data_IF_936613494156
#
_entry.id   IF_936613494156
#
_cell.length_a   1.000
_cell.length_b   1.000
_cell.length_c   1.000
_cell.angle_alpha   90.00
_cell.angle_beta   90.00
_cell.angle_gamma   90.00
#
_symmetry.space_group_name_H-M   'P 1'
#
loop_
_entity.id
_entity.type
_entity.pdbx_description
1 polymer ?
#
# COMPACT_ATOMS: atom_id res chain seq x y z
N UNK A 1 28.45 -6.83 7.89
CA UNK A 1 27.76 -6.97 9.03
C UNK A 1 26.32 -6.97 8.33
N UNK A 2 25.77 -8.77 7.99
CA UNK A 2 24.42 -8.61 8.06
C UNK A 2 23.33 -7.84 8.66
N UNK A 3 22.73 -7.31 8.92
CA UNK A 3 21.43 -6.97 9.67
C UNK A 3 20.26 -8.25 9.11
N UNK A 4 19.62 -9.21 10.69
CA UNK A 4 18.65 -10.05 10.64
C UNK A 4 17.55 -9.93 10.07
N UNK A 5 17.51 -11.23 9.11
CA UNK A 5 16.01 -10.95 8.59
C UNK A 5 15.31 -10.89 9.22
N UNK A 6 14.26 -9.62 9.68
CA UNK A 6 13.27 -8.92 10.10
C UNK A 6 12.27 -9.88 9.82
N UNK A 7 11.70 -11.23 10.32
CA UNK A 7 10.63 -12.33 10.11
C UNK A 7 9.37 -11.47 10.37
N UNK A 8 9.05 -10.61 10.37
CA UNK A 8 7.72 -9.85 10.69
C UNK A 8 7.64 -8.76 9.48
N UNK A 9 6.03 -8.57 9.38
CA UNK A 9 5.65 -7.79 8.33
C UNK A 9 6.34 -6.27 8.76
N UNK A 10 6.71 -5.60 7.39
CA UNK A 10 7.03 -3.79 7.47
C UNK A 10 6.32 -2.65 7.93
N UNK A 11 6.90 -2.14 9.29
CA UNK A 11 6.17 -1.06 9.89
C UNK A 11 6.33 0.64 8.69
N UNK A 12 5.59 1.46 9.03
CA UNK A 12 5.87 2.40 8.45
C UNK A 12 5.19 3.55 9.37
N UNK A 13 6.15 4.34 10.05
CA UNK A 13 6.87 5.04 10.81
C UNK A 13 6.52 6.98 10.28
N UNK A 14 6.39 7.60 10.74
CA UNK A 14 5.52 8.60 10.83
C UNK A 14 6.54 10.01 11.69
N UNK A 15 7.27 9.83 12.87
CA UNK A 15 8.17 10.09 14.25
C UNK A 15 8.48 11.21 13.55
N UNK A 16 8.62 11.98 12.29
CA UNK A 16 8.09 13.56 12.30
C UNK A 16 7.86 13.71 11.01
N UNK A 17 7.10 15.17 10.86
CA UNK A 17 6.82 15.49 9.90
C UNK A 17 7.61 16.05 9.13
N UNK A 18 8.69 16.18 9.17
CA UNK A 18 9.70 16.58 8.14
C UNK A 18 10.56 16.15 7.23
N UNK A 19 10.49 14.65 8.16
CA UNK A 19 11.22 13.56 7.02
C UNK A 19 9.98 12.55 6.31
N UNK A 20 10.49 12.46 4.99
CA UNK A 20 9.57 11.24 3.85
C UNK A 20 9.29 9.93 5.15
N UNK A 21 8.25 9.56 4.56
CA UNK A 21 7.61 8.30 5.04
C UNK A 21 8.37 7.36 5.39
N UNK A 22 8.43 6.70 6.82
CA UNK A 22 9.90 5.39 6.88
C UNK A 22 8.81 4.20 6.57
N UNK A 23 9.76 3.19 6.35
CA UNK A 23 9.49 1.51 6.14
C UNK A 23 10.54 1.10 6.48
N UNK A 24 10.31 0.30 7.72
CA UNK A 24 11.21 -0.49 8.39
C UNK A 24 11.63 -1.96 7.50
N UNK A 25 12.51 -2.63 8.18
CA UNK A 25 13.08 -3.73 7.49
C UNK A 25 11.96 -4.93 7.65
N UNK A 26 11.34 -5.97 6.74
CA UNK A 26 10.42 -6.71 6.60
C UNK A 26 9.68 -6.62 5.99
N UNK A 27 8.52 -7.69 5.52
CA UNK A 27 7.86 -8.25 4.01
C UNK A 27 7.14 -7.10 4.24
N UNK A 28 6.67 -6.71 2.62
CA UNK A 28 5.68 -6.13 1.96
C UNK A 28 4.31 -6.58 2.65
N UNK A 29 2.99 -5.87 3.02
CA UNK A 29 1.88 -6.20 3.17
C UNK A 29 1.09 -5.39 2.50
N UNK A 30 -0.24 -5.51 1.70
CA UNK A 30 -1.33 -4.79 1.33
C UNK A 30 -1.56 -3.80 2.22
N UNK A 31 -1.68 -4.10 3.39
CA UNK A 31 -1.60 -2.71 4.69
C UNK A 31 -0.76 -1.51 4.66
N UNK A 32 0.60 -2.04 4.95
CA UNK A 32 1.80 -1.01 5.17
C UNK A 32 1.84 -0.60 3.45
N UNK A 33 1.77 -1.35 2.47
CA UNK A 33 2.12 -0.39 1.37
C UNK A 33 0.81 0.70 1.29
N UNK A 34 -0.21 0.33 1.41
CA UNK A 34 -1.44 1.68 1.62
C UNK A 34 -1.04 2.48 2.29
N UNK A 35 -0.58 2.31 3.34
CA UNK A 35 -0.36 3.48 4.80
C UNK A 35 0.77 3.86 4.01
N UNK A 36 1.99 3.22 3.79
CA UNK A 36 2.99 4.19 3.10
C UNK A 36 2.48 4.96 2.31
N UNK A 37 1.84 4.65 1.29
CA UNK A 37 0.89 5.68 0.04
C UNK A 37 0.05 6.65 0.77
N UNK A 38 -0.44 6.53 1.44
CA UNK A 38 -1.33 7.49 2.08
C UNK A 38 -0.29 8.44 2.71
N UNK A 39 0.30 7.93 3.53
CA UNK A 39 1.67 8.82 4.47
C UNK A 39 2.37 10.04 3.22
N UNK A 40 2.85 9.46 2.17
CA UNK A 40 3.58 9.75 1.17
C UNK A 40 2.90 11.08 0.26
N UNK A 41 1.38 10.36 0.45
CA UNK A 41 0.74 11.66 -0.27
C UNK A 41 0.55 12.70 0.65
N UNK A 42 -0.29 12.36 1.88
CA UNK A 42 -0.22 13.42 2.93
C UNK A 42 1.16 14.50 2.86
N UNK A 43 2.49 13.49 3.10
CA UNK A 43 3.76 14.05 3.51
C UNK A 43 4.15 15.22 1.86
N UNK A 44 3.79 14.68 0.88
CA UNK A 44 4.50 15.19 -0.56
C UNK A 44 3.11 16.89 -0.49
N UNK A 45 2.13 16.85 0.05
CA UNK A 45 0.75 18.15 -0.12
C UNK A 45 1.55 18.81 0.75
N UNK A 46 1.98 18.64 2.42
CA UNK A 46 2.25 19.62 3.21
C UNK A 46 3.59 20.31 2.96
N UNK A 47 4.25 19.37 1.80
CA UNK A 47 5.45 20.15 1.54
C UNK A 47 5.83 21.12 0.14
N UNK A 48 4.73 20.19 -0.69
CA UNK A 48 5.04 20.92 -2.23
C UNK A 48 3.64 21.41 -2.57
N UNK A 49 3.72 22.57 -2.54
CA UNK A 49 2.77 23.74 -3.03
C UNK A 49 1.98 24.14 -4.40
N UNK A 50 3.03 23.28 -5.16
CA UNK A 50 2.36 23.40 -6.54
C UNK A 50 2.58 21.58 -7.43
N UNK A 51 2.42 21.23 -6.41
CA UNK A 51 2.54 19.33 -7.04
C UNK A 51 0.85 18.40 -6.68
N UNK A 52 0.53 18.35 -7.92
CA UNK A 52 -0.46 17.62 -8.15
C UNK A 52 -0.45 16.27 -7.82
N UNK A 53 -0.34 15.57 -6.98
CA UNK A 53 0.16 14.21 -6.35
C UNK A 53 -0.08 13.27 -7.45
N UNK A 54 -1.39 13.09 -7.90
CA UNK A 54 -1.55 12.33 -8.57
C UNK A 54 -1.20 12.50 -10.01
N UNK A 55 -0.60 13.32 -10.77
CA UNK A 55 -0.41 13.58 -12.12
C UNK A 55 1.14 13.45 -11.88
N UNK A 56 1.82 14.43 -11.32
CA UNK A 56 3.28 14.87 -11.23
C UNK A 56 4.21 13.60 -11.27
N UNK A 57 5.45 13.04 -11.87
CA UNK A 57 6.24 12.30 -11.83
C UNK A 57 7.54 12.94 -10.88
N UNK A 58 8.14 11.59 -10.50
CA UNK A 58 9.59 12.08 -9.95
C UNK A 58 9.33 11.74 -8.46
N UNK A 59 8.05 11.75 -7.93
CA UNK A 59 7.58 11.89 -6.65
C UNK A 59 8.33 11.04 -5.79
N UNK A 60 8.25 9.61 -6.30
CA UNK A 60 9.47 8.69 -5.69
C UNK A 60 10.38 8.96 -5.43
N UNK A 61 11.33 9.74 -6.29
CA UNK A 61 12.64 10.11 -5.90
C UNK A 61 13.10 10.95 -4.18
N UNK A 62 12.06 11.61 -4.26
CA UNK A 62 11.81 12.42 -2.81
C UNK A 62 11.41 11.46 -2.06
N UNK A 63 11.12 10.37 -1.83
CA UNK A 63 10.57 9.52 -0.84
C UNK A 63 11.65 8.32 -0.04
N UNK A 64 12.59 7.77 -1.43
CA UNK A 64 13.41 6.66 -1.31
C UNK A 64 14.00 6.95 -0.02
N UNK A 65 14.62 7.93 0.58
CA UNK A 65 15.30 8.02 1.70
C UNK A 65 14.62 7.33 3.10
N UNK A 66 13.35 7.52 3.14
CA UNK A 66 12.94 6.70 3.74
C UNK A 66 12.56 5.18 3.92
N UNK A 67 13.08 4.72 2.48
CA UNK A 67 13.11 3.45 2.64
C UNK A 67 14.26 2.40 2.97
N UNK A 68 14.95 3.25 3.52
CA UNK A 68 16.52 2.75 4.13
C UNK A 68 16.79 1.25 4.62
N UNK A 69 16.03 1.33 5.41
CA UNK A 69 15.45 -0.03 6.28
C UNK A 69 15.13 -1.14 5.91
N UNK A 70 14.03 -0.61 4.61
CA UNK A 70 14.01 -2.08 3.58
C UNK A 70 14.77 -2.04 2.41
N UNK A 71 15.54 -2.82 2.84
CA UNK A 71 16.91 -3.00 1.73
C UNK A 71 15.66 -3.29 0.45
N UNK A 72 15.12 -4.26 0.56
CA UNK A 72 14.24 -5.16 -0.67
C UNK A 72 13.54 -4.36 -1.57
N UNK A 73 12.85 -3.24 -0.86
CA UNK A 73 12.36 -2.29 -1.83
C UNK A 73 13.17 -1.67 -2.37
N UNK A 74 14.30 -0.81 -1.73
CA UNK A 74 14.69 0.37 -1.81
C UNK A 74 16.20 -0.41 -3.55
N UNK A 75 16.45 -1.31 -2.86
CA UNK A 75 17.49 -2.01 -4.28
C UNK A 75 16.24 -2.32 -5.46
N UNK A 76 15.13 -2.56 -5.45
CA UNK A 76 14.42 -2.39 -6.10
C UNK A 76 13.93 -1.50 -7.25
N UNK A 77 13.92 -0.41 -6.09
CA UNK A 77 13.74 1.24 -7.04
C UNK A 77 14.83 1.95 -7.59
N UNK A 78 15.99 1.57 -6.58
CA UNK A 78 17.06 2.35 -7.40
C UNK A 78 17.14 1.10 -8.97
N UNK A 79 17.69 -0.27 -9.00
CA UNK A 79 17.22 -0.57 -10.12
C UNK A 79 16.66 -0.42 -11.37
N UNK A 80 15.43 0.01 -10.70
CA UNK A 80 14.21 0.40 -11.85
C UNK A 80 13.88 2.15 -11.87
N UNK A 81 14.49 3.05 -11.33
CA UNK A 81 14.37 3.94 -10.85
C UNK A 81 14.33 4.85 -12.38
N UNK A 82 14.89 4.94 -13.26
CA UNK A 82 15.12 5.65 -14.39
C UNK A 82 13.72 5.04 -15.22
N UNK A 83 12.99 4.19 -15.12
CA UNK A 83 11.50 3.92 -15.42
C UNK A 83 10.59 4.55 -14.21
N UNK A 84 10.63 4.15 -13.17
CA UNK A 84 9.89 4.28 -12.25
C UNK A 84 9.59 5.63 -11.89
N UNK A 85 10.42 6.66 -12.02
CA UNK A 85 10.47 8.06 -11.64
C UNK A 85 9.76 8.84 -12.72
N UNK A 86 9.36 7.80 -13.92
CA UNK A 86 8.60 8.72 -14.45
C UNK A 86 6.86 8.12 -14.28
N UNK A 87 6.44 7.97 -13.30
CA UNK A 87 5.19 7.17 -13.06
C UNK A 87 4.65 8.21 -12.11
N UNK A 88 3.16 8.47 -12.45
CA UNK A 88 2.57 9.29 -11.21
C UNK A 88 2.72 8.29 -9.83
N UNK A 89 2.45 9.29 -8.64
CA UNK A 89 2.60 8.13 -7.25
C UNK A 89 1.92 7.33 -7.11
N UNK A 90 0.45 6.85 -7.64
CA UNK A 90 -0.28 6.22 -7.58
C UNK A 90 0.35 4.90 -8.72
N UNK A 91 0.29 4.90 -9.67
CA UNK A 91 0.79 3.73 -10.86
C UNK A 91 2.23 3.52 -10.40
N UNK A 92 3.04 4.43 -9.95
CA UNK A 92 4.41 3.69 -8.73
C UNK A 92 4.22 2.81 -7.84
N UNK A 93 3.10 3.08 -6.59
CA UNK A 93 2.51 2.03 -5.87
C UNK A 93 2.12 0.60 -6.41
N UNK A 94 1.24 1.06 -7.83
CA UNK A 94 0.65 -0.28 -7.97
C UNK A 94 1.70 -1.30 -8.92
N UNK A 95 3.00 -0.83 -9.25
CA UNK A 95 4.21 -1.46 -9.09
C UNK A 95 4.74 -2.00 -8.13
N UNK A 96 4.79 -1.17 -7.31
CA UNK A 96 5.22 -1.75 -5.77
C UNK A 96 4.44 -2.97 -5.02
N UNK A 97 3.10 -3.05 -5.47
CA UNK A 97 1.90 -4.05 -5.07
C UNK A 97 2.02 -5.39 -6.19
N UNK A 98 2.39 -5.10 -7.31
CA UNK A 98 2.49 -6.21 -8.51
C UNK A 98 3.66 -7.00 -8.21
N UNK A 99 4.82 -5.99 -7.75
CA UNK A 99 6.55 -6.53 -8.00
C UNK A 99 6.35 -7.38 -6.38
N UNK A 100 5.78 -7.29 -5.54
CA UNK A 100 5.63 -7.54 -3.95
C UNK A 100 4.27 -8.21 -3.35
N UNK A 101 3.41 -8.10 -4.22
CA UNK A 101 2.45 -9.07 -3.63
C UNK A 101 2.12 -10.16 -4.59
N UNK A 102 2.46 -9.86 -5.91
CA UNK A 102 1.79 -10.73 -7.14
C UNK A 102 1.09 -9.90 -7.83
N UNK A 103 1.14 -10.22 -9.54
CA UNK A 103 0.42 -9.70 -10.25
C UNK A 103 -1.40 -9.99 -9.79
N UNK A 104 -1.55 -10.80 -9.24
CA UNK A 104 -2.89 -11.29 -9.03
C UNK A 104 -3.67 -11.10 -7.80
N UNK A 105 -2.69 -10.12 -6.74
CA UNK A 105 -2.80 -9.57 -5.58
C UNK A 105 -4.40 -8.88 -5.15
N UNK A 106 -4.92 -8.05 -6.14
CA UNK A 106 -6.27 -7.50 -6.01
C UNK A 106 -7.30 -8.75 -6.51
N UNK A 107 -7.21 -9.90 -6.80
CA UNK A 107 -8.19 -10.68 -7.04
C UNK A 107 -7.41 -12.04 -6.13
N UNK A 108 -6.75 -12.35 -6.15
CA UNK A 108 -6.62 -12.68 -4.30
C UNK A 108 -6.96 -12.16 -3.23
N UNK A 109 -6.88 -10.55 -3.12
CA UNK A 109 -8.06 -10.45 -2.29
C UNK A 109 -9.50 -10.42 -2.13
N UNK A 110 -10.39 -10.13 -3.19
CA UNK A 110 -11.06 -10.29 -3.57
C UNK A 110 -11.49 -11.71 -3.50
N UNK A 111 -11.05 -12.80 -3.76
CA UNK A 111 -11.44 -13.63 -3.24
C UNK A 111 -11.56 -14.25 -1.58
N UNK A 112 -10.13 -13.69 -1.01
CA UNK A 112 -9.93 -13.68 0.57
C UNK A 112 -11.11 -13.02 1.02
N UNK A 113 -11.54 -11.92 0.71
CA UNK A 113 -12.60 -11.12 1.28
C UNK A 113 -14.26 -12.07 0.61
N UNK A 114 -14.24 -13.16 -0.31
CA UNK A 114 -15.51 -13.64 -0.89
C UNK A 114 -15.68 -14.78 0.53
N UNK A 115 -14.43 -15.30 0.62
CA UNK A 115 -14.38 -16.36 2.30
C UNK A 115 -14.49 -15.96 3.39
N UNK A 116 -14.68 -14.71 3.71
CA UNK A 116 -14.75 -13.77 5.03
C UNK A 116 -15.71 -14.31 5.95
N UNK A 117 -15.59 -15.29 6.85
CA UNK A 117 -17.06 -15.03 7.97
C UNK A 117 -16.65 -15.20 9.19
N UNK A 118 -18.14 -14.35 9.77
CA UNK A 118 -18.02 -14.09 10.39
C UNK A 118 -17.87 -14.67 11.90
N UNK A 119 -16.96 -14.38 12.41
CA UNK A 119 -16.34 -15.22 14.04
C UNK A 119 -17.80 -15.12 14.65
N UNK A 120 -18.32 -15.79 15.42
CA UNK A 120 -19.43 -16.07 16.88
C UNK A 120 -18.77 -14.80 17.54
N UNK A 121 -17.87 -14.26 17.67
CA UNK A 121 -17.64 -13.34 19.04
C UNK A 121 -17.35 -11.75 18.63
N UNK A 122 -17.88 -11.90 16.93
CA UNK A 122 -17.82 -10.57 16.25
C UNK A 122 -19.36 -10.15 16.32
N UNK A 123 -19.58 -8.77 15.69
CA UNK A 123 -20.64 -8.31 16.00
C UNK A 123 -20.74 -8.45 14.54
N UNK A 124 -22.33 -8.55 13.68
CA UNK A 124 -22.85 -8.49 12.53
C UNK A 124 -22.23 -7.49 11.61
N UNK A 125 -22.42 -6.25 12.02
CA UNK A 125 -22.27 -4.60 12.17
C UNK A 125 -20.53 -4.79 11.67
N UNK A 126 -19.89 -5.05 12.82
CA UNK A 126 -18.32 -5.22 12.78
C UNK A 126 -17.76 -5.59 11.77
N UNK A 127 -18.06 -6.79 11.51
CA UNK A 127 -18.03 -7.99 10.26
C UNK A 127 -17.92 -7.42 8.72
N UNK A 128 -19.40 -6.63 8.66
CA UNK A 128 -19.87 -6.00 7.50
C UNK A 128 -18.57 -4.91 7.18
N UNK A 129 -19.44 -3.87 8.29
CA UNK A 129 -17.81 -2.74 8.27
C UNK A 129 -16.58 -3.23 7.92
N UNK A 130 -15.71 -4.10 8.16
CA UNK A 130 -14.69 -4.71 8.01
C UNK A 130 -14.57 -5.46 6.57
N UNK A 131 -15.79 -5.71 6.35
CA UNK A 131 -15.83 -6.43 4.62
C UNK A 131 -15.32 -5.06 3.62
N UNK A 132 -16.47 -4.64 3.86
CA UNK A 132 -16.66 -3.29 3.02
C UNK A 132 -15.80 -2.24 2.97
N UNK A 133 -15.11 -1.79 3.76
CA UNK A 133 -13.78 -1.41 4.31
C UNK A 133 -12.80 -1.51 4.27
N UNK A 134 -12.49 -3.16 4.01
CA UNK A 134 -11.55 -3.71 2.91
C UNK A 134 -11.89 -3.37 1.56
N UNK A 135 -12.36 -3.80 1.03
CA UNK A 135 -13.15 -4.02 -0.33
C UNK A 135 -12.86 -2.31 -0.78
N UNK A 136 -13.42 -1.15 -0.13
CA UNK A 136 -13.35 0.17 -1.08
C UNK A 136 -12.07 0.67 -0.68
N UNK A 137 -10.75 0.04 0.75
CA UNK A 137 -9.86 0.39 0.65
C UNK A 137 -8.75 0.37 0.00
N UNK A 138 -8.78 -0.88 -0.53
CA UNK A 138 -7.77 -1.71 -1.25
C UNK A 138 -8.15 -1.49 -3.01
N UNK A 139 -9.29 -2.20 -3.37
CA UNK A 139 -10.27 -2.80 -4.64
C UNK A 139 -10.53 -1.22 -5.30
N UNK A 140 -10.93 -0.32 -4.45
CA UNK A 140 -11.68 0.69 -5.40
C UNK A 140 -10.31 0.65 -6.48
N UNK A 141 -10.86 1.03 -7.43
CA UNK A 141 -9.90 0.93 -8.75
C UNK A 141 -9.52 0.18 -9.48
N UNK A 142 -9.72 -1.02 -8.92
CA UNK A 142 -9.20 -1.98 -9.13
C UNK A 142 -9.92 -3.17 -9.46
N UNK A 143 -9.54 -3.88 -10.39
CA UNK A 143 -10.49 -5.24 -10.97
C UNK A 143 -9.95 -6.37 -10.39
N UNK A 144 -10.83 -7.31 -9.52
CA UNK A 144 -12.32 -7.16 -9.31
C UNK A 144 -12.68 -6.17 -8.36
N UNK A 145 -13.36 -5.50 -8.49
CA UNK A 145 -13.84 -4.59 -7.28
C UNK A 145 -15.27 -5.43 -7.00
N UNK A 146 -15.54 -5.88 -5.47
CA UNK A 146 -16.97 -6.08 -5.27
C UNK A 146 -17.72 -5.25 -5.59
N UNK A 147 -18.78 -5.07 -6.06
CA UNK A 147 -20.16 -3.96 -6.22
C UNK A 147 -21.03 -4.56 -4.96
N UNK A 148 -21.33 -3.49 -4.53
CA UNK A 148 -22.84 -3.63 -3.12
C UNK A 148 -23.35 -5.10 -3.33
N UNK A 149 -24.09 -4.94 -4.38
CA UNK A 149 -24.70 -6.27 -4.73
C UNK A 149 -23.78 -7.52 -4.49
N UNK A 150 -22.47 -7.91 -4.62
CA UNK A 150 -22.09 -8.91 -4.58
C UNK A 150 -21.53 -8.73 -3.14
N UNK A 151 -21.04 -8.00 -2.85
CA UNK A 151 -21.06 -7.59 -0.62
C UNK A 151 -22.42 -7.87 0.20
N UNK A 152 -23.47 -7.42 -0.60
CA UNK A 152 -24.68 -8.12 0.41
C UNK A 152 -25.27 -9.11 -0.21
N UNK A 153 -25.11 -10.17 -1.16
CA UNK A 153 -25.03 -11.21 -1.08
C UNK A 153 -24.09 -12.45 -0.32
N UNK A 154 -22.72 -11.83 0.00
CA UNK A 154 -22.00 -12.39 0.85
C UNK A 154 -22.35 -12.39 1.90
N UNK A 155 -22.86 -11.09 2.78
CA UNK A 155 -23.24 -10.65 4.06
C UNK A 155 -24.09 -11.05 4.77
#
# INVERSE_FOLDING_TARGET
MLQPHSNGSAQVNTSSSCEPPRLSAGKLTLHNIRHLETLAKAWLCSRKTNVDVDKDVNLAADLHLGWLANASLLDWYLANSSSLDTLSLSTFFDRVRECFLGDTWAYDLAQTIGMMTQDHSTLFREFAENVVSTNNMHLCGYTPFLTDTVLCQHL
#
